data_IF_785758554360
#
_entry.id   IF_785758554360
#
_cell.length_a   1.000
_cell.length_b   1.000
_cell.length_c   1.000
_cell.angle_alpha   90.00
_cell.angle_beta   90.00
_cell.angle_gamma   90.00
#
_symmetry.space_group_name_H-M   'P 1'
#
loop_
_entity.id
_entity.type
_entity.pdbx_description
1 polymer ?
#
# COMPACT_ATOMS: atom_id res chain seq x y z
N UNK A 1 -23.36 2.88 -5.18
CA UNK A 1 -22.00 3.48 -7.07
C UNK A 1 -20.90 2.44 -5.82
N UNK A 2 -20.23 1.69 -6.75
CA UNK A 2 -19.12 0.65 -5.95
C UNK A 2 -17.87 1.60 -6.45
N UNK A 3 -17.11 2.02 -4.95
CA UNK A 3 -15.82 2.11 -5.01
C UNK A 3 -15.10 1.12 -5.19
N UNK A 4 -14.17 0.83 -6.12
CA UNK A 4 -13.21 -0.43 -6.12
C UNK A 4 -11.99 0.28 -5.17
N UNK A 5 -11.22 -1.19 -4.39
CA UNK A 5 -10.59 -1.15 -3.95
C UNK A 5 -9.47 -1.84 -4.31
N UNK A 6 -8.51 -1.32 -4.75
CA UNK A 6 -7.35 -2.00 -5.53
C UNK A 6 -5.95 -1.87 -4.37
N UNK A 7 -5.59 -3.34 -3.86
CA UNK A 7 -4.37 -3.02 -3.45
C UNK A 7 -2.81 -3.14 -3.90
N UNK A 8 -2.31 -1.65 -2.64
CA UNK A 8 -0.82 -1.75 -3.75
C UNK A 8 0.34 -1.93 -3.12
N UNK A 9 1.37 -2.09 -3.45
CA UNK A 9 2.72 -2.30 -3.05
C UNK A 9 3.95 -1.19 -3.36
N UNK A 10 4.42 -0.48 -2.39
CA UNK A 10 5.61 0.73 -2.10
C UNK A 10 6.61 -0.85 -3.57
N UNK A 11 7.74 0.04 -3.62
CA UNK A 11 8.89 -0.46 -3.97
C UNK A 11 9.34 -1.80 -3.57
N UNK A 12 9.90 -2.63 -3.90
CA UNK A 12 10.03 -3.75 -3.92
C UNK A 12 10.75 -4.18 -2.55
N UNK A 13 12.35 -3.39 -2.81
CA UNK A 13 13.12 -3.15 -1.28
C UNK A 13 12.64 -2.42 -0.49
N UNK A 14 11.57 -1.22 -0.33
CA UNK A 14 10.60 -1.09 1.05
C UNK A 14 9.76 -1.72 1.21
N UNK A 15 8.79 -2.84 0.61
CA UNK A 15 8.29 -3.80 1.02
C UNK A 15 8.83 -5.11 1.63
N UNK A 16 9.82 -5.35 1.22
CA UNK A 16 11.00 -6.31 2.00
C UNK A 16 11.37 -5.86 3.49
N UNK A 17 11.89 -4.40 3.58
CA UNK A 17 12.06 -3.97 4.32
C UNK A 17 11.69 -3.96 5.56
N UNK A 18 10.11 -3.13 5.29
CA UNK A 18 9.02 -2.96 6.37
C UNK A 18 8.34 -4.67 6.46
N UNK A 19 8.58 -5.54 5.94
CA UNK A 19 7.86 -7.18 6.19
C UNK A 19 9.43 -7.75 7.34
N UNK A 20 10.46 -7.24 6.69
CA UNK A 20 11.63 -8.24 7.89
C UNK A 20 11.42 -7.83 9.27
N UNK A 21 11.36 -5.95 9.25
CA UNK A 21 10.99 -5.90 10.66
C UNK A 21 9.81 -5.97 11.27
N UNK A 22 8.78 -6.18 10.28
CA UNK A 22 7.72 -6.64 11.13
C UNK A 22 7.93 -7.76 11.76
N UNK A 23 8.59 -9.42 11.08
CA UNK A 23 8.93 -10.09 11.44
C UNK A 23 9.56 -10.65 12.63
N UNK A 24 10.78 -9.55 12.87
CA UNK A 24 11.50 -9.43 14.36
C UNK A 24 10.79 -9.00 15.30
N UNK A 25 9.85 -8.36 14.96
CA UNK A 25 8.86 -8.28 15.93
C UNK A 25 8.08 -9.47 16.34
N UNK A 26 7.72 -10.06 16.04
CA UNK A 26 7.25 -11.09 15.61
C UNK A 26 8.25 -12.59 16.43
N UNK A 27 9.60 -12.31 15.80
CA UNK A 27 10.32 -13.83 16.69
C UNK A 27 10.59 -12.97 17.88
N UNK A 28 10.91 -11.63 17.80
CA UNK A 28 11.04 -11.46 19.67
C UNK A 28 10.17 -11.62 20.81
N UNK A 29 8.93 -11.41 19.91
CA UNK A 29 8.19 -11.98 20.77
C UNK A 29 7.94 -13.48 21.12
N UNK A 30 8.22 -14.32 19.90
CA UNK A 30 8.22 -15.84 20.15
C UNK A 30 9.61 -16.27 21.30
N UNK A 31 10.50 -15.79 20.75
CA UNK A 31 11.32 -16.39 21.59
C UNK A 31 11.53 -15.74 23.05
N UNK A 32 10.68 -14.59 23.66
CA UNK A 32 10.41 -14.13 25.17
C UNK A 32 9.41 -15.14 25.51
N UNK A 33 8.45 -16.12 25.02
CA UNK A 33 7.43 -16.68 25.60
C UNK A 33 8.14 -18.14 25.75
N UNK A 34 9.32 -18.16 24.93
CA UNK A 34 9.53 -19.55 24.27
C UNK A 34 10.52 -20.13 25.80
N UNK A 35 11.79 -18.35 26.13
CA UNK A 35 12.51 -18.70 26.82
C UNK A 35 12.29 -19.19 28.09
N UNK A 36 10.74 -18.23 28.79
CA UNK A 36 10.72 -18.38 30.03
C UNK A 36 9.52 -19.13 30.37
N UNK A 37 8.53 -19.88 29.14
CA UNK A 37 7.53 -20.45 29.28
C UNK A 37 6.33 -19.82 29.49
N UNK A 38 5.97 -18.76 30.00
CA UNK A 38 5.21 -17.61 31.01
C UNK A 38 4.89 -16.34 29.85
N UNK A 39 3.36 -16.17 30.04
CA UNK A 39 3.19 -14.74 29.18
C UNK A 39 3.62 -13.27 29.99
N UNK A 40 5.18 -12.89 29.27
CA UNK A 40 5.66 -11.37 30.11
C UNK A 40 4.85 -10.40 29.73
N UNK A 41 4.68 -9.24 29.93
CA UNK A 41 4.00 -8.44 29.79
C UNK A 41 5.19 -7.37 28.68
N UNK A 42 6.44 -7.70 28.51
CA UNK A 42 7.33 -7.63 27.49
C UNK A 42 6.97 -7.89 26.38
N UNK A 43 6.36 -9.74 26.29
CA UNK A 43 6.30 -10.28 24.79
C UNK A 43 5.00 -9.91 24.55
N UNK A 44 3.86 -9.67 25.70
CA UNK A 44 2.42 -9.29 24.76
C UNK A 44 2.59 -7.56 24.30
N UNK A 45 3.84 -7.16 24.95
CA UNK A 45 3.77 -5.72 23.84
C UNK A 45 4.74 -5.83 22.59
N UNK A 46 5.57 -6.86 22.43
CA UNK A 46 6.38 -6.97 21.34
C UNK A 46 5.24 -7.82 20.05
N UNK A 47 4.23 -8.43 20.74
CA UNK A 47 3.45 -9.23 19.69
C UNK A 47 2.30 -7.95 19.34
N UNK A 48 1.63 -6.92 20.38
CA UNK A 48 1.09 -5.82 20.09
C UNK A 48 1.69 -4.82 19.23
N UNK A 49 3.17 -4.52 19.12
CA UNK A 49 3.95 -4.01 18.23
C UNK A 49 3.87 -4.67 16.44
N UNK A 50 4.02 -5.90 16.71
CA UNK A 50 3.69 -6.87 15.63
C UNK A 50 2.38 -6.97 15.19
N UNK A 51 1.25 -7.00 15.62
CA UNK A 51 0.03 -6.82 15.02
C UNK A 51 -0.36 -5.16 14.61
N UNK A 52 0.35 -4.07 15.37
CA UNK A 52 0.18 -3.24 14.75
C UNK A 52 0.71 -2.44 13.11
N UNK A 53 1.95 -3.01 13.03
CA UNK A 53 2.76 -3.14 12.22
C UNK A 53 2.34 -4.26 10.56
N UNK A 54 1.89 -5.03 10.92
CA UNK A 54 1.32 -6.19 10.20
C UNK A 54 -0.45 -5.66 9.60
N UNK A 55 -0.97 -4.78 10.63
CA UNK A 55 -2.34 -4.58 10.14
C UNK A 55 -1.98 -2.90 9.59
N UNK A 56 -1.22 -2.46 9.34
CA UNK A 56 -0.41 -1.39 8.74
C UNK A 56 -0.02 -1.50 7.12
N UNK A 57 0.45 -2.59 7.30
CA UNK A 57 1.45 -3.16 5.81
C UNK A 57 -0.03 -3.77 4.97
N UNK A 58 -1.33 -4.38 5.89
CA UNK A 58 -1.96 -5.07 5.30
C UNK A 58 -3.01 -3.98 4.46
N UNK A 59 -3.39 -2.74 5.35
CA UNK A 59 -3.88 -1.37 5.21
C UNK A 59 -4.10 -0.66 3.56
N UNK A 60 -2.85 -0.97 3.49
CA UNK A 60 -2.58 -0.76 1.64
C UNK A 60 -3.42 -0.90 0.68
N UNK A 61 -4.03 0.69 0.04
CA UNK A 61 -5.02 0.65 -0.85
C UNK A 61 -5.14 1.36 -1.42
N UNK A 62 -5.62 1.63 -3.03
CA UNK A 62 -5.78 2.79 -4.20
C UNK A 62 -7.49 2.47 -3.72
N UNK A 63 -8.31 3.22 -3.93
CA UNK A 63 -9.67 3.39 -3.68
C UNK A 63 -9.75 4.69 -5.51
N UNK A 64 -10.25 3.78 -6.05
CA UNK A 64 -10.49 4.55 -7.43
C UNK A 64 -12.41 4.89 -7.37
N UNK A 65 -12.57 6.33 -6.58
CA UNK A 65 -13.27 7.12 -7.19
C UNK A 65 -13.92 7.52 -8.20
N UNK A 66 -15.09 8.15 -8.59
CA UNK A 66 -15.66 8.91 -9.90
C UNK A 66 -15.06 10.14 -10.14
N UNK A 67 -14.89 11.17 -9.53
CA UNK A 67 -13.90 12.35 -9.16
C UNK A 67 -12.41 12.18 -9.22
N UNK A 68 -12.06 10.86 -8.24
CA UNK A 68 -10.51 10.90 -8.55
C UNK A 68 -9.81 9.74 -8.02
N UNK A 69 -8.65 9.57 -7.70
CA UNK A 69 -7.55 8.39 -6.53
C UNK A 69 -7.61 8.69 -5.40
N UNK A 70 -7.97 7.90 -4.30
CA UNK A 70 -7.80 8.13 -2.93
C UNK A 70 -6.43 7.08 -2.82
N UNK A 71 -5.34 8.17 -2.22
CA UNK A 71 -4.13 6.44 -2.17
C UNK A 71 -3.90 6.46 -0.63
N UNK A 72 -4.07 5.27 0.14
CA UNK A 72 -4.47 5.12 1.44
C UNK A 72 -2.72 4.42 1.53
N UNK A 73 -1.91 5.27 2.24
CA UNK A 73 -0.34 4.88 2.67
C UNK A 73 -0.69 3.56 4.21
N UNK A 74 0.87 3.29 4.51
CA UNK A 74 0.87 2.01 5.43
C UNK A 74 1.15 3.45 6.71
N UNK A 75 1.09 4.84 6.39
CA UNK A 75 0.82 5.52 7.87
C UNK A 75 -0.55 5.73 8.37
N UNK A 76 -0.46 6.06 9.51
CA UNK A 76 -2.47 5.67 10.27
C UNK A 76 -3.21 6.63 9.75
N UNK A 77 -2.33 7.69 9.35
CA UNK A 77 -3.09 9.18 9.28
C UNK A 77 -2.75 9.59 7.78
N UNK A 78 -2.18 8.78 6.33
CA UNK A 78 -1.88 9.70 5.56
C UNK A 78 -2.50 8.96 4.57
N UNK A 79 -3.37 9.36 4.07
CA UNK A 79 -4.94 9.35 3.09
C UNK A 79 -4.69 10.60 1.95
N UNK A 80 -3.99 10.95 1.04
CA UNK A 80 -3.95 11.27 -0.25
C UNK A 80 -5.08 11.04 -1.38
N UNK A 81 -5.88 12.56 -1.65
CA UNK A 81 -6.44 12.40 -2.24
C UNK A 81 -6.34 13.20 -3.73
N UNK A 82 -6.54 12.63 -5.18
CA UNK A 82 -6.10 13.54 -6.44
C UNK A 82 -6.58 13.44 -7.19
N UNK A 83 -7.75 14.38 -7.58
CA UNK A 83 -8.44 14.66 -8.14
C UNK A 83 -8.53 14.22 -9.67
N UNK A 84 -8.64 13.83 -10.47
CA UNK A 84 -8.37 13.62 -11.89
C UNK A 84 -8.40 14.75 -12.76
N UNK A 85 -8.36 15.81 -12.02
CA UNK A 85 -7.80 17.14 -12.88
C UNK A 85 -6.64 17.88 -13.01
N UNK A 86 -5.84 16.82 -11.74
CA UNK A 86 -4.41 17.43 -11.44
C UNK A 86 -3.53 16.15 -11.70
N UNK A 87 -4.14 15.26 -12.40
CA UNK A 87 -3.66 14.06 -13.11
C UNK A 87 -2.87 14.49 -14.61
N UNK A 88 -1.72 15.05 -15.02
CA UNK A 88 -1.18 15.22 -16.47
C UNK A 88 -1.11 14.02 -16.62
N UNK A 89 -0.91 12.96 -16.78
CA UNK A 89 -0.42 11.18 -17.46
C UNK A 89 -0.32 10.34 -16.55
N UNK A 90 -0.94 8.96 -16.97
CA UNK A 90 -0.76 7.87 -16.28
C UNK A 90 0.11 7.28 -17.16
N UNK A 91 1.23 6.32 -16.67
CA UNK A 91 1.78 5.76 -17.49
C UNK A 91 1.85 4.32 -16.79
N UNK A 92 1.20 3.06 -17.48
CA UNK A 92 0.83 1.92 -17.49
C UNK A 92 2.11 1.08 -17.54
N UNK A 93 2.83 0.34 -17.22
CA UNK A 93 4.00 -0.48 -17.31
C UNK A 93 3.05 -2.37 -16.91
N UNK A 94 3.44 -3.57 -17.01
CA UNK A 94 3.31 -4.59 -16.64
C UNK A 94 2.68 -4.38 -15.39
N UNK A 95 3.78 -3.75 -14.16
CA UNK A 95 3.63 -3.87 -13.16
C UNK A 95 3.53 -2.63 -12.18
N UNK A 96 3.48 -1.80 -13.08
CA UNK A 96 3.72 -0.58 -12.66
C UNK A 96 2.80 0.66 -12.80
N UNK A 97 2.40 1.16 -12.15
CA UNK A 97 1.82 2.31 -12.54
C UNK A 97 2.07 3.46 -11.55
N UNK A 98 2.60 4.80 -12.94
CA UNK A 98 3.12 6.14 -12.58
C UNK A 98 2.26 7.16 -13.03
N UNK A 99 1.81 7.88 -12.26
CA UNK A 99 0.80 9.09 -11.95
C UNK A 99 1.84 10.09 -11.85
N UNK A 100 1.88 10.58 -12.87
CA UNK A 100 2.25 12.22 -13.22
C UNK A 100 1.51 13.32 -12.56
N UNK A 101 1.39 13.85 -11.73
CA UNK A 101 1.03 15.14 -11.13
C UNK A 101 1.51 16.01 -11.52
N UNK A 102 1.38 17.70 -11.64
CA UNK A 102 1.83 18.85 -12.16
C UNK A 102 2.81 19.16 -11.43
N UNK A 103 3.46 19.10 -9.87
CA UNK A 103 4.51 18.45 -8.77
C UNK A 103 5.14 17.81 -8.36
N UNK A 104 4.26 16.35 -8.98
CA UNK A 104 5.00 14.70 -7.66
C UNK A 104 4.80 14.28 -8.78
N UNK A 105 5.63 13.08 -8.83
CA UNK A 105 5.55 11.87 -9.84
C UNK A 105 5.48 10.47 -8.65
N UNK A 106 4.08 9.85 -8.61
CA UNK A 106 3.87 8.73 -7.80
C UNK A 106 4.18 7.53 -8.22
N UNK A 107 4.41 6.88 -7.93
CA UNK A 107 5.47 5.50 -8.71
C UNK A 107 4.51 4.08 -7.56
N UNK A 108 3.64 3.42 -8.08
CA UNK A 108 2.48 2.63 -7.59
C UNK A 108 3.20 1.28 -8.29
N UNK A 109 3.38 0.00 -7.29
CA UNK A 109 3.76 -1.05 -7.76
C UNK A 109 1.78 -2.08 -7.64
N UNK A 110 1.64 -2.09 -8.89
CA UNK A 110 0.35 -3.45 -9.03
C UNK A 110 0.41 -4.73 -9.35
N UNK A 111 -0.57 -5.83 -9.00
CA UNK A 111 -0.32 -7.01 -9.67
C UNK A 111 -1.39 -6.88 -10.92
N UNK A 112 -0.57 -7.89 -11.74
CA UNK A 112 -1.01 -7.51 -13.12
C UNK A 112 -2.89 -7.31 -13.05
N UNK A 113 -3.16 -8.56 -12.50
CA UNK A 113 -4.64 -8.22 -12.61
C UNK A 113 -5.48 -7.19 -12.20
N UNK A 114 -4.28 -6.44 -10.93
CA UNK A 114 -5.27 -4.95 -10.49
C UNK A 114 -5.05 -4.14 -11.71
N UNK A 115 -3.63 -3.95 -12.30
CA UNK A 115 -3.42 -3.51 -13.51
C UNK A 115 -4.09 -3.18 -14.43
N UNK A 116 -4.79 -4.43 -14.98
CA UNK A 116 -5.98 -4.94 -16.16
C UNK A 116 -7.37 -3.87 -15.40
N UNK A 117 -7.79 -4.52 -14.03
CA UNK A 117 -9.10 -3.70 -13.29
C UNK A 117 -8.63 -2.26 -13.36
N UNK A 118 -6.83 -1.42 -12.29
CA UNK A 118 -7.46 -0.01 -13.04
C UNK A 118 -7.70 0.26 -14.02
N UNK A 119 -6.54 -0.06 -15.23
CA UNK A 119 -7.29 0.46 -16.92
C UNK A 119 -8.61 0.27 -16.55
N UNK A 120 -9.51 -0.61 -16.49
CA UNK A 120 -10.42 -0.49 -17.08
C UNK A 120 -11.93 0.47 -16.14
N UNK A 121 -11.10 0.56 -14.71
CA UNK A 121 -11.63 1.80 -13.75
C UNK A 121 -11.22 3.23 -14.19
N UNK A 122 -10.25 3.43 -15.38
CA UNK A 122 -10.22 4.56 -15.79
C UNK A 122 -11.14 5.42 -16.29
N UNK A 123 -11.34 7.25 -16.20
CA UNK A 123 -12.12 7.61 -17.10
C UNK A 123 -11.48 7.86 -18.50
N UNK A 124 -12.30 7.91 -19.46
CA UNK A 124 -11.26 8.19 -21.05
C UNK A 124 -10.91 9.18 -21.31
N UNK A 125 -10.88 10.33 -20.05
CA UNK A 125 -10.75 11.79 -20.51
C UNK A 125 -8.96 11.80 -20.09
N UNK A 126 -8.59 10.64 -19.30
CA UNK A 126 -6.93 10.48 -18.63
C UNK A 126 -6.23 10.50 -19.47
N UNK A 127 -5.02 10.84 -20.39
CA UNK A 127 -3.89 10.39 -21.25
C UNK A 127 -3.02 9.12 -20.55
N UNK A 128 -3.31 8.04 -21.00
CA UNK A 128 -2.93 6.87 -20.39
C UNK A 128 -1.68 6.57 -21.59
N UNK A 129 -0.17 6.39 -21.26
CA UNK A 129 0.12 5.90 -21.94
C UNK A 129 0.80 4.76 -21.64
N UNK A 130 0.70 3.53 -22.33
CA UNK A 130 1.59 2.07 -22.37
C UNK A 130 2.44 1.74 -22.75
N UNK A 131 3.51 1.37 -21.63
CA UNK A 131 4.67 0.98 -22.31
C UNK A 131 4.98 -0.15 -22.05
#
# INVERSE_FOLDING_TARGET
>A
MKNYKIRWQPERSLAIIYWSVTLIFLFLSLTFILERAEVHWKSMLFMVIFLLLFYLGYRRAIIVHKNGLQINYARFWKTDYLPFNQIESIQISVNFVTINLKKQKLELSLRKKQVKLFWKLLPKEVTVYSK
#
